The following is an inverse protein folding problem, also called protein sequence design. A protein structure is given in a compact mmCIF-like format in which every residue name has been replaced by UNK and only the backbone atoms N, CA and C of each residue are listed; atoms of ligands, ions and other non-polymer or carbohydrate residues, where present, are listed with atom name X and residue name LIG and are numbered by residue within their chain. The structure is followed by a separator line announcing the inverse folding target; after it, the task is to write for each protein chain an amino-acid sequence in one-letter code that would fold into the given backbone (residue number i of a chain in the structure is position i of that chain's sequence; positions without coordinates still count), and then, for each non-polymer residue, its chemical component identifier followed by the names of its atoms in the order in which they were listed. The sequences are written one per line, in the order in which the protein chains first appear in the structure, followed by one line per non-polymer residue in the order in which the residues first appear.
data_IF_848159271207
#
_entry.id   IF_848159271207
#
_cell.length_a   1.000
_cell.length_b   1.000
_cell.length_c   1.000
_cell.angle_alpha   90.00
_cell.angle_beta   90.00
_cell.angle_gamma   90.00
#
_symmetry.space_group_name_H-M   'P 1'
#
loop_
_entity.id
_entity.type
_entity.pdbx_description
1 polymer ?
#
# COMPACT_ATOMS: atom_id res chain seq x y z
N UNK A 1 -4.09 -21.13 17.12
CA UNK A 1 -5.09 -20.37 17.21
C UNK A 1 -5.19 -19.13 17.91
N UNK A 2 -6.14 -17.90 17.13
CA UNK A 2 -5.80 -16.64 17.54
C UNK A 2 -6.90 -16.04 18.71
N UNK A 3 -6.68 -16.00 19.84
CA UNK A 3 -7.85 -15.65 20.72
C UNK A 3 -7.46 -13.73 21.16
N UNK A 4 -8.73 -13.47 21.21
CA UNK A 4 -8.41 -11.98 22.12
C UNK A 4 -8.85 -12.19 23.43
N UNK A 5 -8.06 -11.21 24.27
CA UNK A 5 -7.80 -11.48 25.60
C UNK A 5 -7.76 -10.68 26.45
N UNK A 6 -8.08 -9.42 25.96
CA UNK A 6 -8.58 -8.03 26.98
C UNK A 6 -7.73 -7.17 26.19
N UNK A 7 -8.31 -5.57 26.39
CA UNK A 7 -7.50 -4.06 26.11
C UNK A 7 -6.03 -3.79 27.13
N UNK A 8 -5.60 -3.71 26.69
CA UNK A 8 -4.15 -3.15 27.51
C UNK A 8 -3.58 -1.81 27.16
N UNK A 9 -2.63 -1.20 28.15
CA UNK A 9 -1.87 -0.40 27.56
C UNK A 9 -0.77 -0.20 27.37
N UNK A 10 -0.03 -0.18 26.19
CA UNK A 10 1.49 -0.52 25.71
C UNK A 10 2.31 0.55 25.88
N UNK A 11 3.56 0.54 26.22
CA UNK A 11 4.33 1.88 26.13
C UNK A 11 5.15 1.86 24.31
N UNK A 12 4.81 2.95 24.17
CA UNK A 12 5.16 2.54 22.37
C UNK A 12 6.43 2.61 21.75
N UNK A 13 7.45 2.62 22.59
CA UNK A 13 9.03 1.39 22.38
C UNK A 13 8.88 0.14 22.89
N UNK A 14 7.72 -0.59 23.39
CA UNK A 14 7.93 -1.95 23.42
C UNK A 14 6.28 -2.20 22.25
N UNK A 15 6.11 -1.76 21.51
CA UNK A 15 5.36 -1.61 20.41
C UNK A 15 6.47 -2.68 19.29
N UNK A 16 6.30 -3.58 18.60
CA UNK A 16 7.30 -4.14 17.41
C UNK A 16 6.11 -4.24 16.66
N UNK A 17 7.13 -3.53 15.40
CA UNK A 17 6.00 -4.34 13.94
C UNK A 17 6.40 -5.61 13.21
N UNK A 18 5.43 -6.58 13.44
CA UNK A 18 5.54 -7.51 12.19
C UNK A 18 4.99 -6.99 10.54
N UNK A 19 6.22 -7.34 9.61
CA UNK A 19 6.44 -7.18 8.38
C UNK A 19 5.50 -7.78 7.53
N UNK A 20 3.82 -8.49 7.75
CA UNK A 20 3.27 -9.24 7.04
C UNK A 20 2.37 -8.64 6.62
N UNK A 21 1.97 -8.81 5.13
CA UNK A 21 0.94 -8.34 4.95
C UNK A 21 0.24 -6.67 4.76
N UNK A 22 1.35 -6.08 5.08
CA UNK A 22 1.18 -4.83 5.44
C UNK A 22 0.63 -3.84 4.03
N UNK A 23 0.01 -2.60 4.35
CA UNK A 23 0.10 -1.42 3.77
C UNK A 23 0.96 -0.99 3.76
N UNK A 24 1.76 -0.14 2.31
CA UNK A 24 3.02 0.64 1.78
C UNK A 24 3.38 1.65 3.00
N UNK A 25 4.53 1.57 3.65
CA UNK A 25 4.57 2.78 4.49
C UNK A 25 4.12 3.80 4.20
N UNK A 26 4.13 5.36 4.07
CA UNK A 26 3.94 6.34 3.52
C UNK A 26 4.03 7.68 4.34
N UNK A 27 5.22 8.35 4.29
CA UNK A 27 5.76 9.42 5.16
C UNK A 27 5.17 10.75 5.48
N UNK A 28 4.33 11.21 4.26
CA UNK A 28 3.64 12.24 4.40
C UNK A 28 2.94 12.24 5.02
N UNK A 29 1.73 11.00 5.35
CA UNK A 29 0.90 10.74 6.37
C UNK A 29 0.76 10.93 7.65
N UNK A 30 2.51 10.08 7.98
CA UNK A 30 2.88 10.28 8.90
C UNK A 30 3.10 11.45 9.69
N UNK A 31 3.46 12.55 8.94
CA UNK A 31 3.60 13.87 9.28
C UNK A 31 2.55 14.41 9.19
N UNK A 32 1.24 14.24 8.34
CA UNK A 32 -0.05 14.79 8.84
C UNK A 32 -0.44 14.24 9.99
N UNK A 33 -0.84 13.13 10.39
CA UNK A 33 -1.54 12.47 11.50
C UNK A 33 0.16 13.12 12.72
N UNK A 34 1.25 13.39 12.72
CA UNK A 34 1.52 13.95 13.92
C UNK A 34 1.28 15.37 14.01
N UNK A 35 1.05 16.15 12.85
CA UNK A 35 0.51 17.49 13.08
C UNK A 35 -0.79 17.77 13.75
N UNK A 36 -2.12 16.65 13.15
CA UNK A 36 -3.59 16.25 14.19
C UNK A 36 -3.00 16.13 15.38
N UNK A 37 -2.03 15.08 15.59
CA UNK A 37 -1.64 14.83 17.30
C UNK A 37 -0.86 15.93 17.77
N UNK A 38 -0.06 16.38 17.35
CA UNK A 38 0.18 18.04 18.15
C UNK A 38 -0.78 18.99 18.38
N UNK A 39 -2.29 18.68 17.63
CA UNK A 39 -2.80 20.15 17.59
C UNK A 39 -4.05 19.66 18.74
N UNK A 40 -4.18 18.35 19.16
CA UNK A 40 -5.97 17.77 19.17
C UNK A 40 -4.95 16.57 20.60
N UNK A 41 -5.73 16.07 21.83
CA UNK A 41 -5.54 15.59 22.81
C UNK A 41 -5.88 14.40 22.23
N UNK A 42 -5.37 13.46 21.73
CA UNK A 42 -5.66 12.07 20.92
C UNK A 42 -6.09 11.62 22.09
N UNK A 43 -7.32 11.07 21.89
CA UNK A 43 -8.16 9.92 22.81
C UNK A 43 -7.71 8.41 22.43
N UNK A 44 -6.77 8.07 23.00
CA UNK A 44 -6.17 6.87 22.73
C UNK A 44 -7.08 5.68 23.27
N UNK A 45 -7.91 5.75 24.14
CA UNK A 45 -9.14 4.93 24.61
C UNK A 45 -10.54 5.01 23.58
N UNK A 46 -10.41 5.91 22.65
CA UNK A 46 -11.25 6.40 21.57
C UNK A 46 -11.66 5.10 20.58
N UNK A 47 -11.91 3.53 20.93
CA UNK A 47 -12.54 2.27 19.83
C UNK A 47 -11.85 2.53 18.35
N UNK A 48 -12.24 3.96 17.77
CA UNK A 48 -11.49 3.96 16.37
C UNK A 48 -9.84 4.19 16.59
N UNK A 49 -9.18 4.61 17.68
CA UNK A 49 -7.69 4.54 17.34
C UNK A 49 -6.68 3.30 18.18
N UNK A 50 -7.70 2.14 18.80
CA UNK A 50 -6.90 1.36 19.17
C UNK A 50 -6.85 0.26 17.98
N UNK A 51 -5.42 0.42 18.39
CA UNK A 51 -4.38 -1.28 17.59
C UNK A 51 -4.42 -2.66 17.83
N UNK A 52 -4.41 -3.55 16.88
CA UNK A 52 -4.37 -5.15 17.47
C UNK A 52 -2.63 -5.13 17.77
N UNK A 53 -2.46 -5.84 19.23
CA UNK A 53 -1.26 -6.43 19.27
C UNK A 53 -1.51 -7.80 20.15
N UNK A 54 -0.03 -8.32 19.03
CA UNK A 54 -0.40 -9.96 19.08
C UNK A 54 1.38 -10.06 20.24
N UNK A 55 1.20 -11.34 21.06
CA UNK A 55 1.57 -11.83 21.87
C UNK A 55 1.80 -13.62 21.63
N UNK A 56 2.73 -14.01 22.24
CA UNK A 56 2.62 -15.23 22.34
C UNK A 56 1.99 -15.86 23.35
N UNK A 57 1.47 -17.26 23.75
CA UNK A 57 0.89 -17.81 24.84
C UNK A 57 1.78 -17.62 26.11
N UNK A 58 3.47 -17.88 25.94
CA UNK A 58 3.96 -17.63 27.00
C UNK A 58 4.13 -16.64 27.75
N UNK A 59 4.24 -15.48 26.44
CA UNK A 59 4.08 -14.13 26.99
C UNK A 59 3.36 -13.55 27.61
N UNK A 60 1.86 -14.36 27.54
CA UNK A 60 0.74 -14.06 28.32
C UNK A 60 0.80 -14.29 29.80
N UNK A 61 1.55 -15.39 30.09
CA UNK A 61 1.73 -15.53 31.72
C UNK A 61 2.50 -14.76 32.34
N UNK A 62 4.00 -14.30 31.72
CA UNK A 62 4.26 -13.13 32.32
C UNK A 62 3.70 -12.27 32.17
N UNK A 63 2.85 -11.61 31.35
CA UNK A 63 2.01 -10.46 31.27
C UNK A 63 1.00 -10.20 32.78
N UNK A 64 0.10 -11.31 32.83
CA UNK A 64 -0.38 -11.75 34.04
C UNK A 64 0.10 -11.61 35.12
N UNK A 65 1.01 -12.14 35.52
CA UNK A 65 2.32 -12.35 36.59
C UNK A 65 2.51 -10.69 36.99
N UNK A 66 2.96 -10.47 35.84
CA UNK A 66 3.54 -8.65 35.79
C UNK A 66 2.67 -7.67 36.33
N UNK A 67 1.17 -8.19 35.74
CA UNK A 67 0.16 -6.92 36.16
C UNK A 67 -0.85 -7.51 37.29
N UNK A 68 0.00 -8.50 38.28
CA UNK A 68 -0.97 -9.28 39.59
C UNK A 68 -2.49 -9.27 38.97
N UNK A 69 -2.54 -9.36 37.60
CA UNK A 69 -3.94 -9.50 37.32
C UNK A 69 -4.28 -10.78 36.70
N UNK A 70 -5.27 -11.86 37.08
CA UNK A 70 -6.16 -12.94 36.64
C UNK A 70 -6.66 -12.84 35.46
N UNK A 71 -6.72 -13.55 34.54
CA UNK A 71 -6.69 -13.84 33.13
C UNK A 71 -8.25 -12.69 32.95
N UNK A 72 -9.22 -13.22 33.89
CA UNK A 72 -10.77 -13.25 34.10
C UNK A 72 -11.12 -11.51 33.86
N UNK A 73 -9.96 -10.96 34.88
CA UNK A 73 -10.01 -9.16 35.00
C UNK A 73 -9.28 -8.75 33.50
N UNK A 74 -8.36 -9.08 32.83
CA UNK A 74 -8.20 -8.72 31.75
C UNK A 74 -9.18 -8.88 31.14
N UNK A 75 -10.35 -10.24 30.46
CA UNK A 75 -11.18 -10.19 29.66
C UNK A 75 -12.55 -9.01 29.68
N UNK A 76 -12.55 -8.31 31.41
CA UNK A 76 -13.64 -7.42 32.00
C UNK A 76 -13.55 -6.01 30.95
N UNK A 77 -11.72 -5.81 30.86
CA UNK A 77 -11.15 -5.07 30.40
C UNK A 77 -11.75 -4.42 28.57
N UNK A 78 -12.78 -5.65 27.94
CA UNK A 78 -13.28 -5.66 26.89
C UNK A 78 -14.40 -4.21 26.83
N UNK A 79 -14.64 -4.85 28.20
CA UNK A 79 -16.20 -3.48 28.21
C UNK A 79 -16.07 -2.21 29.51
N UNK A 80 -15.06 -2.43 29.96
CA UNK A 80 -15.09 -1.51 30.96
C UNK A 80 -13.89 -0.66 30.87
N UNK A 81 -13.37 0.79 31.34
CA UNK A 81 -12.17 1.26 31.08
C UNK A 81 -11.74 1.56 33.18
N UNK A 82 -10.34 1.04 33.63
CA UNK A 82 -9.13 1.63 33.04
C UNK A 82 -9.01 0.52 32.77
N UNK A 83 -7.32 0.90 31.63
CA UNK A 83 -7.04 -0.23 31.15
C UNK A 83 -5.57 -0.58 31.72
N UNK A 84 -5.27 -1.75 31.97
CA UNK A 84 -4.23 -2.01 32.80
C UNK A 84 -2.72 -1.82 31.73
N UNK A 85 -1.60 -1.53 32.38
CA UNK A 85 -0.59 -0.80 31.73
C UNK A 85 0.68 -2.00 31.62
N UNK A 86 1.06 -1.95 30.21
CA UNK A 86 2.14 -3.21 30.16
C UNK A 86 3.40 -2.50 29.76
N UNK A 87 4.24 -2.50 31.08
CA UNK A 87 5.61 -2.71 30.28
C UNK A 87 6.96 -2.93 30.02
N UNK A 88 6.79 -4.12 30.38
CA UNK A 88 8.00 -5.24 30.18
C UNK A 88 7.86 -6.03 29.30
N UNK A 89 6.84 -5.66 28.14
CA UNK A 89 6.60 -6.87 27.26
C UNK A 89 6.65 -6.41 25.86
N UNK A 90 7.55 -6.65 24.95
CA UNK A 90 6.98 -6.28 23.62
C UNK A 90 5.76 -7.06 22.96
N UNK A 91 5.45 -6.04 22.10
CA UNK A 91 3.83 -6.04 21.88
C UNK A 91 4.06 -5.98 20.35
N UNK A 92 3.56 -7.22 19.46
CA UNK A 92 3.55 -6.85 18.23
C UNK A 92 1.98 -6.48 17.41
N UNK A 93 2.69 -5.18 16.57
CA UNK A 93 0.72 -5.85 15.24
C UNK A 93 2.00 -5.76 14.37
N UNK A 94 0.48 -5.54 13.20
CA UNK A 94 0.60 -5.11 12.03
C UNK A 94 0.42 -4.72 11.23
N UNK A 95 -1.37 -3.97 12.20
CA UNK A 95 -1.68 -2.65 11.45
C UNK A 95 -1.54 -1.48 12.48
N UNK A 96 -2.03 -0.46 11.89
CA UNK A 96 -1.79 0.97 12.15
C UNK A 96 -0.56 1.44 12.89
N UNK A 97 0.48 1.03 11.18
CA UNK A 97 2.15 1.71 11.73
C UNK A 97 2.06 2.96 11.31
N UNK A 98 1.52 4.00 10.20
CA UNK A 98 1.13 5.08 10.37
C UNK A 98 1.03 5.66 11.78
N UNK A 99 -0.17 5.67 12.06
CA UNK A 99 -0.69 6.29 13.58
C UNK A 99 0.81 5.59 14.69
N UNK A 100 1.13 4.70 15.11
CA UNK A 100 2.29 4.28 16.12
C UNK A 100 3.40 5.29 15.60
N UNK A 101 3.69 5.40 14.38
CA UNK A 101 4.83 6.36 13.85
C UNK A 101 4.86 7.81 13.95
N UNK A 102 3.13 8.23 14.13
CA UNK A 102 3.52 9.79 14.13
C UNK A 102 2.78 10.03 16.15
N UNK A 103 2.50 9.16 16.91
CA UNK A 103 2.61 9.45 17.80
C UNK A 103 4.05 9.13 18.56
N UNK A 104 5.09 8.40 17.79
CA UNK A 104 6.27 7.97 18.14
C UNK A 104 6.84 10.39 17.99
N UNK A 105 6.80 10.27 16.75
CA UNK A 105 7.22 11.76 16.04
C UNK A 105 6.62 12.57 16.99
N UNK A 106 5.21 12.76 17.54
CA UNK A 106 4.95 14.04 18.34
C UNK A 106 5.16 14.23 19.79
N UNK A 107 5.40 12.80 20.34
CA UNK A 107 6.39 12.91 21.73
C UNK A 107 5.25 13.05 22.64
N UNK A 108 4.34 13.31 22.57
CA UNK A 108 3.27 13.20 23.68
C UNK A 108 2.49 12.57 23.90
N UNK A 109 2.73 11.48 23.20
CA UNK A 109 1.97 10.33 23.89
C UNK A 109 3.15 9.36 24.37
N UNK A 110 3.11 8.62 25.31
CA UNK A 110 3.64 7.11 26.01
C UNK A 110 2.96 5.90 25.77
N UNK A 111 1.84 5.97 25.89
CA UNK A 111 1.02 4.35 25.73
C UNK A 111 0.65 4.47 24.82
N UNK A 112 0.08 3.79 24.44
CA UNK A 112 -1.12 3.53 22.84
C UNK A 112 -1.91 2.46 23.81
N UNK A 113 -3.42 2.25 23.20
CA UNK A 113 -4.13 1.38 23.66
C UNK A 113 -4.85 -0.08 22.56
N UNK A 114 -4.44 -1.49 23.23
CA UNK A 114 -3.89 -2.19 22.27
C UNK A 114 -5.26 -3.18 22.60
N UNK A 115 -5.46 -3.85 21.67
CA UNK A 115 -6.33 -5.15 21.97
C UNK A 115 -5.48 -5.98 21.57
N UNK A 116 -5.27 -7.13 22.54
CA UNK A 116 -4.42 -8.03 23.28
C UNK A 116 -4.80 -9.12 22.45
N UNK A 117 -4.25 -9.60 21.88
CA UNK A 117 -4.65 -11.16 20.75
C UNK A 117 -2.89 -12.16 21.60
N UNK A 118 -3.49 -13.21 21.46
CA UNK A 118 -2.77 -14.00 21.95
C UNK A 118 -2.45 -15.52 20.72
N UNK A 119 -1.28 -15.86 20.57
CA UNK A 119 -1.28 -17.12 19.66
C UNK A 119 -0.08 -18.27 19.98
N UNK A 120 -0.91 -19.15 19.72
CA UNK A 120 0.33 -20.72 19.74
C UNK A 120 1.71 -20.21 19.52
N UNK A 121 2.03 -19.67 18.33
CA UNK A 121 3.06 -20.14 17.63
C UNK A 121 2.91 -18.95 16.27
N UNK A 122 4.77 -18.78 16.53
CA UNK A 122 4.45 -17.14 15.35
C UNK A 122 4.46 -17.89 13.53
N UNK A 123 4.62 -18.80 13.40
CA UNK A 123 4.50 -19.44 12.32
C UNK A 123 3.20 -19.98 11.98
N UNK A 124 2.34 -20.23 12.74
CA UNK A 124 1.10 -20.73 12.38
C UNK A 124 0.13 -19.41 12.49
N UNK A 125 0.06 -18.38 13.01
CA UNK A 125 0.45 -16.85 13.45
C UNK A 125 0.60 -16.31 11.85
N UNK A 126 1.83 -15.94 11.10
CA UNK A 126 1.92 -15.87 9.90
C UNK A 126 1.61 -16.58 8.68
N UNK A 127 0.95 -18.18 9.05
CA UNK A 127 0.20 -18.97 7.67
C UNK A 127 -1.56 -18.38 7.53
N UNK A 128 -1.69 -17.65 8.92
CA UNK A 128 -3.63 -17.77 8.77
C UNK A 128 -3.37 -16.23 9.20
N UNK A 129 -2.22 -15.37 9.05
CA UNK A 129 -2.26 -13.67 9.31
C UNK A 129 -3.56 -12.92 8.17
N UNK A 130 -3.55 -13.85 7.32
CA UNK A 130 -4.73 -13.27 6.64
C UNK A 130 -6.32 -13.57 6.80
N UNK A 131 -6.17 -14.51 7.67
CA UNK A 131 -8.09 -14.50 8.02
C UNK A 131 -7.78 -13.84 9.57
N UNK A 132 -6.87 -13.49 10.11
CA UNK A 132 -7.13 -12.88 11.18
C UNK A 132 -7.29 -10.90 11.00
N UNK A 133 -6.66 -10.76 9.70
CA UNK A 133 -6.94 -9.41 9.26
C UNK A 133 -8.06 -9.50 8.46
N UNK A 134 -8.68 -10.57 7.80
CA UNK A 134 -9.83 -10.58 7.87
C UNK A 134 -11.06 -10.38 8.59
N UNK A 135 -10.93 -11.58 9.53
CA UNK A 135 -11.94 -11.64 10.73
C UNK A 135 -11.98 -10.12 11.71
N UNK A 136 -10.95 -8.91 11.67
CA UNK A 136 -11.13 -8.00 12.32
C UNK A 136 -12.10 -6.65 11.89
N UNK A 137 -13.24 -6.17 12.06
CA UNK A 137 -13.93 -5.09 12.36
C UNK A 137 -13.05 -3.71 11.28
N UNK A 138 -14.08 -3.36 10.48
CA UNK A 138 -14.09 -2.26 9.45
C UNK A 138 -13.72 -0.97 10.41
N UNK A 139 -12.81 -1.36 11.48
CA UNK A 139 -12.37 -0.15 12.67
C UNK A 139 -11.05 0.32 12.18
N UNK A 140 -10.13 0.20 11.08
CA UNK A 140 -9.43 0.67 10.57
C UNK A 140 -9.78 0.88 8.94
N UNK A 141 -10.92 1.09 8.68
CA UNK A 141 -11.52 1.76 7.42
C UNK A 141 -11.60 3.30 7.41
N UNK A 142 -10.70 4.16 8.62
CA UNK A 142 -10.77 5.58 8.87
C UNK A 142 -9.33 5.62 8.31
N UNK A 143 -8.43 4.25 8.08
CA UNK A 143 -6.76 4.79 8.35
C UNK A 143 -6.28 4.37 6.74
N UNK A 144 -7.24 4.32 5.56
CA UNK A 144 -6.91 5.01 4.29
C UNK A 144 -7.99 3.61 3.29
N UNK A 145 -9.13 4.44 2.69
CA UNK A 145 -9.29 3.43 1.67
C UNK A 145 -8.13 2.76 0.77
N UNK A 146 -8.60 1.58 1.01
CA UNK A 146 -7.84 0.29 0.07
C UNK A 146 -7.38 1.07 -1.51
N UNK A 147 -5.82 1.37 -1.66
CA UNK A 147 -5.77 2.25 -3.08
C UNK A 147 -6.13 1.20 -4.07
N UNK A 148 -6.77 1.60 -5.31
CA UNK A 148 -7.16 1.08 -6.75
C UNK A 148 -5.90 -0.78 -6.81
N UNK A 149 -4.57 -0.44 -6.62
CA UNK A 149 -3.31 -1.39 -6.55
C UNK A 149 -3.90 -2.39 -5.41
N UNK A 150 -4.03 -1.55 -4.35
CA UNK A 150 -4.19 -2.89 -3.14
C UNK A 150 -5.19 -4.16 -3.39
N UNK A 151 -6.37 -3.12 -3.80
CA UNK A 151 -7.42 -3.85 -4.29
C UNK A 151 -7.31 -5.17 -5.33
N UNK A 152 -6.45 -4.24 -6.44
CA UNK A 152 -5.72 -5.46 -7.21
C UNK A 152 -5.50 -6.51 -7.07
N UNK A 153 -3.89 -5.91 -6.28
CA UNK A 153 -3.42 -7.17 -6.13
C UNK A 153 -4.16 -8.25 -4.97
N UNK A 154 -4.59 -8.09 -4.15
CA UNK A 154 -5.36 -8.79 -3.23
C UNK A 154 -6.61 -9.77 -3.71
N UNK A 155 -7.03 -9.01 -5.13
CA UNK A 155 -8.30 -9.92 -6.25
C UNK A 155 -7.17 -10.80 -6.50
N UNK A 156 -6.27 -10.49 -7.40
CA UNK A 156 -5.52 -11.21 -8.24
C UNK A 156 -4.76 -12.27 -7.36
N UNK A 157 -4.65 -12.30 -6.04
CA UNK A 157 -3.97 -13.56 -5.33
C UNK A 157 -5.51 -14.06 -5.45
N UNK A 158 -6.39 -13.68 -5.02
CA UNK A 158 -7.87 -14.53 -4.57
C UNK A 158 -7.92 -15.33 -5.45
N UNK A 159 -7.68 -14.73 -7.03
CA UNK A 159 -8.34 -15.92 -8.32
C UNK A 159 -7.17 -16.93 -8.36
N UNK A 160 -5.87 -16.59 -7.75
CA UNK A 160 -5.25 -17.66 -7.99
C UNK A 160 -5.32 -18.78 -7.02
N UNK A 161 -5.38 -18.27 -5.51
CA UNK A 161 -5.91 -19.06 -4.82
C UNK A 161 -7.32 -19.70 -4.46
N UNK A 162 -7.99 -19.36 -5.73
CA UNK A 162 -9.34 -19.51 -5.31
C UNK A 162 -10.12 -19.67 -4.32
N UNK A 163 -9.60 -18.57 -3.57
CA UNK A 163 -10.40 -17.97 -2.61
C UNK A 163 -11.64 -17.08 -2.66
N UNK A 164 -13.02 -17.68 -2.76
CA UNK A 164 -14.09 -16.83 -3.09
C UNK A 164 -14.53 -16.19 -1.96
N UNK A 165 -14.53 -15.95 -0.74
CA UNK A 165 -14.88 -15.15 0.05
C UNK A 165 -14.03 -13.79 0.19
N UNK A 166 -12.37 -14.06 -0.27
CA UNK A 166 -11.95 -12.64 -0.10
C UNK A 166 -12.03 -12.01 -1.01
N UNK A 167 -12.45 -13.01 -2.67
CA UNK A 167 -12.92 -12.16 -4.02
C UNK A 167 -14.24 -11.72 -3.75
N UNK A 168 -15.41 -11.78 -2.74
CA UNK A 168 -16.57 -11.43 -2.82
C UNK A 168 -16.56 -10.40 -2.20
N UNK A 169 -15.72 -10.02 -1.03
CA UNK A 169 -15.25 -9.28 -0.25
C UNK A 169 -14.73 -7.60 -0.77
N UNK A 170 -13.41 -8.23 -1.58
CA UNK A 170 -12.86 -6.99 -2.46
C UNK A 170 -13.93 -6.89 -3.44
N UNK A 171 -14.55 -7.50 -3.90
CA UNK A 171 -15.38 -7.20 -5.37
C UNK A 171 -16.58 -5.77 -4.85
N UNK A 172 -17.11 -6.60 -3.51
CA UNK A 172 -18.18 -5.59 -3.12
C UNK A 172 -17.95 -4.30 -3.00
N UNK A 173 -16.18 -4.15 -2.17
CA UNK A 173 -15.37 -2.74 -2.26
C UNK A 173 -15.62 -1.84 -3.61
N UNK A 174 -15.38 -3.08 -4.67
CA UNK A 174 -15.21 -1.82 -6.20
C UNK A 174 -16.68 -1.81 -6.46
N UNK A 175 -16.61 0.01 -6.76
CA UNK A 175 -17.66 0.63 -7.28
C UNK A 175 -17.70 0.14 -8.61
N UNK A 176 -19.05 0.40 -8.98
CA UNK A 176 -19.46 -0.02 -10.40
C UNK A 176 -18.36 0.01 -11.65
N UNK A 177 -17.95 1.02 -11.60
CA UNK A 177 -16.96 1.50 -12.23
C UNK A 177 -15.68 0.82 -12.57
N UNK A 178 -15.31 0.43 -11.18
CA UNK A 178 -13.90 -0.39 -10.98
C UNK A 178 -14.07 -1.97 -11.13
N UNK A 179 -15.67 -2.53 -11.06
CA UNK A 179 -15.74 -3.72 -11.49
C UNK A 179 -15.96 -4.03 -12.96
N UNK A 180 -16.29 -2.93 -13.38
CA UNK A 180 -16.24 -2.97 -14.78
C UNK A 180 -14.82 -3.22 -15.62
N UNK A 181 -14.05 -2.25 -15.02
CA UNK A 181 -12.45 -2.39 -15.14
C UNK A 181 -11.52 -3.60 -14.64
N UNK A 182 -12.14 -4.41 -13.95
CA UNK A 182 -11.64 -5.41 -13.61
C UNK A 182 -11.77 -6.66 -14.47
N UNK A 183 -13.24 -6.40 -14.74
CA UNK A 183 -13.81 -7.51 -15.77
C UNK A 183 -13.00 -7.03 -17.70
N UNK A 184 -13.01 -5.72 -17.69
CA UNK A 184 -12.50 -5.45 -19.15
C UNK A 184 -10.98 -5.92 -18.56
N UNK A 185 -9.78 -5.99 -17.63
CA UNK A 185 -8.76 -5.97 -17.94
C UNK A 185 -8.58 -7.67 -18.04
N UNK A 186 -9.10 -8.43 -17.41
CA UNK A 186 -10.02 -10.02 -17.00
C UNK A 186 -9.86 -10.60 -18.64
N UNK A 187 -10.98 -9.82 -19.30
CA UNK A 187 -10.55 -10.63 -20.84
C UNK A 187 -9.60 -9.98 -21.80
N UNK A 188 -8.63 -9.26 -20.98
CA UNK A 188 -7.43 -8.62 -21.88
C UNK A 188 -6.26 -9.53 -21.43
N UNK A 189 -5.73 -10.83 -22.05
CA UNK A 189 -4.50 -11.29 -20.89
C UNK A 189 -3.55 -10.30 -21.18
N UNK A 190 -2.95 -10.37 -22.34
CA UNK A 190 -1.87 -9.27 -22.63
C UNK A 190 -1.86 -7.99 -21.45
N UNK A 191 -3.09 -7.33 -20.96
CA UNK A 191 -2.59 -5.90 -20.14
C UNK A 191 -3.03 -6.44 -18.62
N UNK A 192 -3.57 -7.86 -18.79
CA UNK A 192 -3.69 -8.14 -17.28
C UNK A 192 -1.85 -8.97 -16.97
N UNK A 193 -1.51 -9.34 -17.78
CA UNK A 193 -0.51 -9.82 -17.57
C UNK A 193 0.81 -8.49 -17.24
N UNK A 194 0.36 -7.75 -18.03
CA UNK A 194 1.05 -6.40 -17.99
C UNK A 194 1.43 -5.98 -16.69
N UNK A 195 0.45 -6.01 -16.03
CA UNK A 195 -0.17 -5.11 -15.34
C UNK A 195 0.15 -6.00 -13.38
N UNK A 196 0.26 -7.30 -13.46
CA UNK A 196 0.47 -8.52 -12.40
C UNK A 196 1.98 -8.65 -12.64
N UNK A 197 3.00 -7.44 -13.42
CA UNK A 197 4.35 -7.83 -13.32
C UNK A 197 4.31 -6.69 -11.92
N UNK A 198 3.52 -5.57 -11.96
CA UNK A 198 3.96 -4.32 -11.13
C UNK A 198 3.61 -5.26 -9.79
N UNK A 199 3.47 -6.13 -9.88
CA UNK A 199 3.31 -6.97 -8.01
C UNK A 199 4.87 -6.77 -7.60
N UNK A 200 5.69 -6.46 -8.05
CA UNK A 200 6.97 -6.77 -7.78
C UNK A 200 7.37 -5.62 -7.44
N UNK A 201 6.73 -4.28 -7.67
CA UNK A 201 6.82 -3.25 -7.49
C UNK A 201 5.94 -2.43 -7.07
N UNK A 202 5.60 -3.07 -5.48
CA UNK A 202 4.05 -2.28 -4.68
C UNK A 202 3.88 -0.65 -5.13
N UNK A 203 4.93 -0.05 -4.50
CA UNK A 203 4.93 1.25 -4.67
C UNK A 203 4.91 1.93 -5.73
N UNK A 204 4.38 1.73 -6.97
CA UNK A 204 4.43 1.86 -8.56
C UNK A 204 2.54 1.54 -8.45
N UNK A 205 2.19 0.46 -7.55
CA UNK A 205 0.28 0.11 -8.17
C UNK A 205 -0.32 0.85 -7.10
N UNK A 206 0.36 2.06 -6.48
CA UNK A 206 -0.23 3.29 -5.61
C UNK A 206 -0.89 4.18 -6.55
N UNK A 207 -0.24 4.40 -7.55
CA UNK A 207 -0.50 5.56 -9.07
C UNK A 207 -1.71 4.81 -9.43
N UNK A 208 -2.22 3.35 -9.36
CA UNK A 208 -3.41 2.80 -10.33
C UNK A 208 -4.85 3.73 -10.12
N UNK A 209 -5.56 3.63 -10.84
CA UNK A 209 -6.87 4.06 -11.04
C UNK A 209 -8.18 3.15 -11.45
N UNK A 210 -8.48 1.68 -10.95
CA UNK A 210 -9.22 1.64 -11.94
C UNK A 210 -10.37 1.85 -12.13
N UNK A 211 -10.55 3.02 -11.69
CA UNK A 211 -11.87 4.19 -11.48
C UNK A 211 -11.78 4.52 -13.11
N UNK A 212 -11.04 4.82 -13.48
CA UNK A 212 -10.37 5.32 -15.16
C UNK A 212 -9.78 4.00 -15.79
N UNK A 213 -9.74 2.83 -15.71
CA UNK A 213 -9.61 2.12 -16.43
C UNK A 213 -10.87 1.51 -17.29
N UNK A 214 -11.45 1.66 -17.31
CA UNK A 214 -12.97 0.92 -18.10
C UNK A 214 -12.84 2.19 -19.25
N UNK A 215 -12.55 3.32 -19.02
CA UNK A 215 -12.68 3.93 -20.12
C UNK A 215 -11.75 4.26 -21.17
N UNK A 216 -10.25 3.94 -20.88
CA UNK A 216 -9.12 3.49 -21.46
C UNK A 216 -9.44 2.31 -22.50
N UNK A 217 -9.98 1.30 -21.49
CA UNK A 217 -9.86 -0.18 -22.15
C UNK A 217 -11.64 -0.19 -22.82
N UNK A 218 -12.14 1.29 -22.97
CA UNK A 218 -13.84 0.96 -24.36
C UNK A 218 -12.96 0.99 -25.66
N UNK A 219 -11.63 1.42 -25.83
CA UNK A 219 -10.71 1.92 -27.21
C UNK A 219 -9.87 0.62 -27.44
N UNK A 220 -10.78 -0.50 -27.78
CA UNK A 220 -9.75 -1.46 -27.99
C UNK A 220 -8.80 -1.24 -29.00
N UNK A 221 -8.42 -0.95 -29.88
CA UNK A 221 -7.78 -0.32 -30.66
C UNK A 221 -6.66 0.53 -29.66
N UNK A 222 -6.23 0.58 -28.61
CA UNK A 222 -5.38 1.55 -28.01
C UNK A 222 -4.87 0.32 -27.11
N UNK A 223 -5.56 -1.40 -27.08
CA UNK A 223 -4.96 -2.39 -26.36
C UNK A 223 -3.21 -2.33 -26.19
N UNK A 224 -2.55 -2.34 -27.61
CA UNK A 224 -1.06 -2.56 -27.88
C UNK A 224 -0.16 -0.90 -27.40
N UNK A 225 -1.01 0.51 -27.62
CA UNK A 225 -0.52 1.45 -26.70
C UNK A 225 -0.54 1.27 -24.96
N UNK A 226 -1.88 0.82 -24.74
CA UNK A 226 -2.02 0.47 -23.48
C UNK A 226 -0.87 -0.29 -22.58
N UNK A 227 -0.72 -1.64 -23.37
CA UNK A 227 0.51 -2.90 -23.14
C UNK A 227 1.26 -1.78 -23.34
N UNK A 228 2.41 -1.18 -24.07
CA UNK A 228 3.34 -0.62 -24.44
C UNK A 228 4.10 0.61 -23.41
N UNK A 229 2.91 0.99 -22.94
CA UNK A 229 3.29 1.68 -22.20
C UNK A 229 3.22 1.42 -20.61
N UNK A 230 2.70 0.42 -20.04
CA UNK A 230 2.97 -0.02 -18.74
C UNK A 230 4.25 -1.08 -18.74
N UNK A 231 4.64 -1.60 -20.20
CA UNK A 231 5.93 -2.39 -20.13
C UNK A 231 7.08 -1.74 -20.10
N UNK A 232 6.88 -0.05 -20.50
CA UNK A 232 8.20 0.88 -20.43
C UNK A 232 8.42 1.39 -19.42
N UNK A 233 7.27 1.22 -18.04
CA UNK A 233 6.77 1.38 -16.88
C UNK A 233 8.06 0.16 -16.17
N UNK A 234 7.08 -0.77 -16.44
CA UNK A 234 8.09 -1.86 -16.02
C UNK A 234 9.86 -1.59 -15.62
N UNK A 235 9.86 -1.51 -17.92
CA UNK A 235 11.28 -1.63 -17.94
C UNK A 235 12.38 -0.88 -17.45
N UNK A 236 11.76 0.39 -17.29
CA UNK A 236 12.27 1.77 -16.54
C UNK A 236 12.66 1.39 -15.13
N UNK A 237 11.76 0.45 -14.63
CA UNK A 237 11.97 0.36 -12.77
C UNK A 237 12.82 -0.70 -12.86
N UNK A 238 12.67 -2.13 -13.42
CA UNK A 238 13.83 -2.35 -13.51
C UNK A 238 14.86 -2.23 -13.59
N UNK A 239 15.01 -1.48 -14.47
CA UNK A 239 16.48 -0.46 -14.86
C UNK A 239 17.02 0.21 -13.51
N UNK A 240 16.09 1.09 -13.07
CA UNK A 240 16.39 1.73 -12.04
C UNK A 240 16.92 0.87 -10.55
N UNK A 241 16.04 -0.36 -10.56
CA UNK A 241 16.84 -1.14 -9.31
C UNK A 241 17.59 -2.23 -9.80
N UNK A 242 18.79 -2.17 -11.15
CA UNK A 242 19.24 -2.90 -11.98
C UNK A 242 18.96 -4.30 -12.01
N UNK A 243 17.59 -4.50 -11.55
CA UNK A 243 17.24 -5.73 -11.65
C UNK A 243 16.38 -6.94 -10.63
N UNK A 244 17.60 -5.71 -9.56
CA UNK A 244 17.42 -6.75 -8.03
C UNK A 244 16.39 -6.81 -7.09
N UNK A 245 15.86 -7.60 -6.39
CA UNK A 245 14.76 -8.02 -5.89
C UNK A 245 14.94 -7.20 -5.17
N UNK A 246 15.26 -7.33 -3.90
CA UNK A 246 15.56 -6.47 -2.51
C UNK A 246 15.47 -4.77 -2.68
N UNK A 247 15.79 -4.46 -4.19
CA UNK A 247 15.85 -3.03 -4.23
C UNK A 247 14.44 -2.91 -4.61
N UNK A 248 13.80 -3.59 -5.46
CA UNK A 248 12.75 -3.67 -5.94
C UNK A 248 11.36 -3.32 -4.65
N UNK A 249 11.70 -3.66 -4.03
CA UNK A 249 11.10 -4.16 -2.65
C UNK A 249 11.32 -3.09 -1.66
N UNK A 250 12.47 -2.60 -1.91
CA UNK A 250 12.56 -1.20 -1.01
C UNK A 250 11.96 -0.15 -1.06
N UNK A 251 11.53 0.10 -2.72
CA UNK A 251 11.34 1.37 -3.12
C UNK A 251 9.92 1.80 -2.97
N UNK A 252 9.92 2.73 -1.51
CA UNK A 252 8.66 3.46 -1.27
C UNK A 252 7.92 4.54 -2.23
N UNK A 253 6.99 4.64 -1.64
CA UNK A 253 6.34 5.44 -2.51
C UNK A 253 6.36 7.04 -2.37
N UNK A 254 7.35 7.52 -1.68
CA UNK A 254 8.43 8.64 -1.70
C UNK A 254 9.20 8.77 -2.96
N UNK A 255 9.95 7.74 -3.05
CA UNK A 255 10.73 7.80 -4.26
C UNK A 255 10.50 7.43 -5.51
N UNK A 256 8.77 6.91 -5.61
CA UNK A 256 8.15 6.91 -7.06
C UNK A 256 7.70 8.26 -7.47
N UNK A 257 7.15 9.14 -6.09
CA UNK A 257 7.15 10.36 -6.62
C UNK A 257 7.96 11.47 -6.84
N UNK A 258 9.15 11.23 -6.07
CA UNK A 258 10.57 11.64 -6.28
C UNK A 258 11.34 11.62 -7.55
N UNK A 259 11.06 10.26 -8.23
CA UNK A 259 11.56 10.17 -9.31
C UNK A 259 10.27 10.17 -10.21
N UNK A 260 9.10 9.99 -10.78
CA UNK A 260 8.27 10.35 -11.57
C UNK A 260 8.16 11.34 -12.52
N UNK A 261 8.18 11.51 -13.34
CA UNK A 261 8.01 12.43 -14.71
C UNK A 261 9.46 13.55 -14.55
N UNK A 262 10.07 13.17 -14.06
CA UNK A 262 11.70 13.86 -14.47
C UNK A 262 12.77 12.81 -15.41
N UNK A 263 13.22 14.24 -15.40
CA UNK A 263 14.69 13.29 -16.85
C UNK A 263 15.79 13.55 -16.35
N UNK A 264 16.49 13.10 -15.78
CA UNK A 264 17.97 12.69 -15.01
C UNK A 264 18.98 13.44 -15.77
N UNK A 265 19.13 13.28 -17.08
CA UNK A 265 19.78 14.33 -17.99
C UNK A 265 20.15 15.75 -17.89
N UNK A 266 18.29 16.11 -17.66
CA UNK A 266 17.92 17.25 -17.68
C UNK A 266 19.45 18.02 -15.90
N UNK A 267 19.75 19.39 -16.36
CA UNK A 267 20.66 19.76 -15.35
C UNK A 267 19.48 19.73 -13.74
N UNK A 268 18.30 20.37 -14.17
CA UNK A 268 18.00 20.81 -12.68
C UNK A 268 17.49 19.18 -12.42
N UNK A 269 16.67 18.63 -12.86
CA UNK A 269 16.20 17.27 -12.72
C UNK A 269 17.12 16.64 -11.81
N UNK A 270 18.33 16.63 -12.39
CA UNK A 270 19.72 15.96 -12.07
C UNK A 270 20.14 16.16 -10.12
N UNK A 271 20.49 17.87 -9.98
CA UNK A 271 20.67 18.23 -9.00
C UNK A 271 19.32 17.99 -7.74
N UNK A 272 18.51 18.03 -8.47
CA UNK A 272 17.14 17.64 -7.34
C UNK A 272 17.29 16.29 -7.15
N UNK A 273 18.08 15.00 -7.92
CA UNK A 273 17.79 13.82 -7.61
C UNK A 273 18.86 13.19 -6.68
N UNK A 274 20.29 14.37 -7.14
CA UNK A 274 21.43 14.15 -6.20
C UNK A 274 21.01 14.53 -4.86
N UNK A 275 20.35 15.99 -4.65
CA UNK A 275 20.00 16.30 -2.74
C UNK A 275 19.15 15.29 -2.41
N UNK A 276 17.88 14.36 -3.43
CA UNK A 276 17.33 13.40 -2.46
C UNK A 276 18.26 12.07 -2.58
N UNK A 277 19.10 11.51 -3.14
CA UNK A 277 19.87 10.87 -2.44
C UNK A 277 20.83 11.03 -1.06
N UNK A 278 21.68 12.41 -1.22
CA UNK A 278 22.12 13.25 -0.18
C UNK A 278 21.51 13.22 1.19
N UNK A 279 19.92 13.45 1.37
CA UNK A 279 19.18 13.20 2.04
C UNK A 279 18.88 12.40 2.35
N UNK A 280 18.82 11.36 2.09
CA UNK A 280 18.62 10.09 2.46
C UNK A 280 16.66 9.57 2.28
N UNK A 281 16.18 10.69 1.24
CA UNK A 281 15.11 10.61 0.99
C UNK A 281 14.51 9.84 -0.21
N UNK A 282 15.00 9.39 -1.17
CA UNK A 282 15.50 8.32 -1.91
C UNK A 282 15.81 7.21 -2.09
N UNK A 283 15.26 5.91 -2.11
CA UNK A 283 16.20 4.68 -1.91
C UNK A 283 16.03 4.65 -0.56
N UNK A 284 15.37 5.15 0.64
CA UNK A 284 15.49 5.18 2.16
C UNK A 284 15.70 3.94 3.13
N UNK A 285 14.90 2.83 2.20
CA UNK A 285 14.98 1.35 2.82
C UNK A 285 16.66 0.82 2.37
N UNK A 286 17.35 1.23 1.25
CA UNK A 286 18.55 0.81 0.95
C UNK A 286 19.65 1.62 1.89
N UNK A 287 20.27 0.65 2.98
CA UNK A 287 21.05 0.95 3.71
C UNK A 287 22.50 1.11 3.42
N UNK A 288 22.79 -0.20 2.39
CA UNK A 288 23.55 -0.63 1.80
C UNK A 288 24.60 0.25 1.01
N UNK A 289 25.54 1.00 1.32
CA UNK A 289 26.34 1.93 0.81
C UNK A 289 26.44 1.66 -0.63
N UNK A 290 27.22 0.80 -0.94
CA UNK A 290 27.59 0.41 -2.02
C UNK A 290 26.30 0.27 -3.23
N UNK A 291 25.47 -0.54 -2.98
CA UNK A 291 23.86 -0.25 -3.73
C UNK A 291 23.61 1.25 -3.26
N UNK A 292 23.53 1.85 -2.45
CA UNK A 292 22.93 3.10 -2.47
C UNK A 292 23.71 4.11 -3.92
N UNK A 293 25.11 4.25 -3.42
CA UNK A 293 26.01 4.18 -4.78
C UNK A 293 25.55 3.92 -6.42
N UNK A 294 25.02 2.66 -6.27
CA UNK A 294 25.06 2.44 -7.58
C UNK A 294 23.60 2.50 -8.04
N UNK A 295 22.88 2.58 -7.30
CA UNK A 295 21.19 2.67 -7.70
C UNK A 295 21.76 4.59 -8.31
N UNK A 296 22.49 5.36 -7.40
CA UNK A 296 22.18 6.34 -7.54
C UNK A 296 22.68 6.95 -9.14
N UNK A 297 24.26 6.27 -9.04
CA UNK A 297 24.69 5.92 -10.91
C UNK A 297 23.24 5.70 -11.75
N UNK A 298 22.91 4.74 -11.74
CA UNK A 298 21.69 4.30 -12.61
C UNK A 298 20.55 5.32 -12.61
N UNK A 299 20.19 5.99 -12.00
CA UNK A 299 19.46 7.00 -12.10
C UNK A 299 19.63 7.89 -12.49
N UNK A 300 20.46 8.53 -12.08
CA UNK A 300 21.76 9.87 -12.70
C UNK A 300 21.72 9.83 -14.49
N UNK A 301 22.08 8.08 -14.81
CA UNK A 301 22.27 8.40 -16.21
C UNK A 301 20.83 7.84 -17.17
N UNK A 302 19.91 7.87 -16.39
CA UNK A 302 18.41 7.71 -17.13
C UNK A 302 18.31 8.16 -17.80
N UNK A 303 18.47 7.43 -19.31
CA UNK A 303 18.02 9.02 -20.39
C UNK A 303 16.59 9.24 -20.86
N UNK A 304 15.72 8.53 -20.24
CA UNK A 304 14.02 9.16 -20.18
C UNK A 304 13.69 9.48 -19.12
N UNK A 305 12.38 9.95 -19.73
CA UNK A 305 12.41 10.59 -18.16
C UNK A 305 10.89 9.51 -17.67
N UNK A 306 11.09 9.80 -16.29
CA UNK A 306 10.64 8.24 -15.53
C UNK A 306 9.68 8.43 -15.65
N UNK A 307 8.43 7.47 -16.14
CA UNK A 307 7.24 7.00 -16.30
C UNK A 307 6.82 6.96 -14.94
N UNK A 308 5.53 6.83 -14.61
CA UNK A 308 4.97 6.15 -13.46
C UNK A 308 3.47 6.03 -14.38
N UNK A 309 2.59 4.75 -13.28
CA UNK A 309 1.04 5.06 -13.37
C UNK A 309 0.21 5.98 -13.49
N UNK A 310 0.61 7.47 -13.11
CA UNK A 310 0.20 8.68 -12.84
C UNK A 310 0.18 9.19 -14.33
N UNK A 311 1.54 9.31 -14.88
CA UNK A 311 1.81 9.75 -16.09
C UNK A 311 1.17 8.29 -17.19
N UNK A 312 1.36 7.16 -17.27
CA UNK A 312 0.58 6.29 -17.97
C UNK A 312 -1.13 7.50 -18.01
N UNK A 313 -1.97 7.15 -17.02
CA UNK A 313 -2.80 8.04 -16.76
C UNK A 313 -3.69 9.49 -17.37
N UNK A 314 -2.48 10.19 -17.24
CA UNK A 314 -2.76 11.55 -18.48
C UNK A 314 -1.95 10.85 -20.47
N UNK A 315 -1.30 10.49 -20.42
CA UNK A 315 -0.86 9.69 -21.49
C UNK A 315 -2.20 9.20 -22.15
N UNK A 316 -2.78 8.39 -21.92
CA UNK A 316 -3.68 6.97 -22.21
C UNK A 316 -5.24 8.35 -22.27
N UNK A 317 -5.34 9.28 -21.16
CA UNK A 317 -6.50 10.12 -21.66
C UNK A 317 -5.68 10.76 -22.75
N UNK A 318 -5.14 11.70 -23.22
CA UNK A 318 -4.71 12.36 -24.08
C UNK A 318 -5.25 11.54 -25.85
N UNK A 319 -4.47 10.36 -25.32
CA UNK A 319 -4.60 9.40 -26.93
C UNK A 319 -5.76 8.97 -26.79
N UNK A 320 -6.77 8.32 -25.79
CA UNK A 320 -8.16 8.25 -25.90
C UNK A 320 -9.09 9.41 -26.63
N UNK A 321 -8.73 10.46 -26.15
CA UNK A 321 -9.68 11.81 -26.42
C UNK A 321 -9.23 11.88 -28.04
N UNK A 322 -7.74 11.69 -28.44
CA UNK A 322 -7.74 12.11 -29.80
C UNK A 322 -8.08 11.22 -30.51
N UNK A 323 -7.88 9.55 -30.23
CA UNK A 323 -8.84 8.79 -30.98
C UNK A 323 -10.43 8.56 -31.22
N UNK A 324 -11.03 9.33 -29.82
CA UNK A 324 -12.53 9.94 -30.23
C UNK A 324 -12.77 10.94 -31.00
N UNK A 325 -11.74 12.04 -31.31
CA UNK A 325 -11.50 13.30 -32.28
C UNK A 325 -11.90 12.35 -33.38
N UNK A 326 -10.89 11.69 -33.86
CA UNK A 326 -10.17 11.02 -35.53
C UNK A 326 -11.40 10.41 -35.48
N UNK A 327 -12.05 9.34 -34.52
CA UNK A 327 -13.69 8.82 -35.12
C UNK A 327 -14.50 9.51 -35.11
N UNK A 328 -15.15 10.79 -34.52
CA UNK A 328 -16.48 11.48 -35.14
C UNK A 328 -15.92 12.15 -36.19
N UNK A 329 -15.01 12.61 -36.41
CA UNK A 329 -14.79 13.62 -37.54
C UNK A 329 -14.08 13.64 -38.64
N UNK A 330 -13.68 12.20 -38.20
CA UNK A 330 -12.13 12.13 -39.95
C UNK A 330 -13.27 10.90 -40.28
N UNK A 331 -13.61 9.63 -39.64
CA UNK A 331 -13.94 8.41 -40.12
C UNK A 331 -15.71 8.62 -39.95
N UNK A 332 -16.49 9.06 -39.11
CA UNK A 332 -17.72 9.02 -39.31
C UNK A 332 -18.31 9.56 -40.35
N UNK A 333 -17.93 10.68 -41.08
CA UNK A 333 -18.36 11.26 -42.45
C UNK A 333 -17.82 10.35 -43.73
N UNK A 334 -17.46 9.33 -43.65
CA UNK A 334 -16.96 8.47 -44.59
C UNK A 334 -17.90 7.37 -44.73
N UNK A 335 -18.64 7.10 -43.62
CA UNK A 335 -20.05 6.27 -43.64
C UNK A 335 -21.31 6.42 -44.98
N UNK A 336 -21.10 7.58 -45.03
CA UNK A 336 -22.40 8.51 -45.28
C UNK A 336 -22.55 8.55 -46.85
N UNK A 337 -20.73 8.38 -47.71
CA UNK A 337 -21.12 8.25 -49.14
C UNK A 337 -20.98 6.98 -49.40
N UNK A 338 -20.71 5.65 -48.67
CA UNK A 338 -20.94 4.91 -49.23
C UNK A 338 -22.12 4.04 -49.57
N UNK A 339 -23.54 4.57 -49.47
CA UNK A 339 -24.86 4.23 -49.20
C UNK A 339 -25.97 4.63 -50.46
N UNK A 340 -25.41 4.95 -51.64
CA UNK A 340 -25.55 5.26 -52.59
C UNK A 340 -24.92 4.97 -54.10
N UNK A 341 -24.95 3.87 -54.42
CA UNK A 341 -25.48 3.57 -56.09
C UNK A 341 -25.32 2.07 -56.18
#
# INVERSE_FOLDING_TARGET
MIRLVGIVEVALDRLRILELGQRIYDPDRCDYLASVFGGHQIDSDRTNNQIDGIILEESLQEILLGLRLPEERLQATLSDSPYPQVYNHDVYYIQGRHRIEAAKRSGDVLTWVVRLHVTDSWPNFIHNETGFIQSQPDWYSHEKEWSDGDIYVKLRESQVSCDEDIERQFTVRLGPMKRKSMADIEVRPEIQITLDRFKDFPSLLQGLKLGMMYKYLSWHHLDAEVTKYMQHIEQVYVALTDGVEYVQHSMDINTIRTLEERLPTSTADRQFIQRGFRSGRLFSMVTDEHWRARIEYIVLNMPVLIPSLKSFHEYIKILSTAAQILKIHLLSDHAHEKGTL
#
